data_IF_830602204243
#
_entry.id   IF_830602204243
#
_cell.length_a   1.000
_cell.length_b   1.000
_cell.length_c   1.000
_cell.angle_alpha   90.00
_cell.angle_beta   90.00
_cell.angle_gamma   90.00
#
_symmetry.space_group_name_H-M   'P 1'
#
loop_
_entity.id
_entity.type
_entity.pdbx_description
1 polymer ?
#
# COMPACT_ATOMS: atom_id res chain seq x y z
N UNK A 1 2.65 -45.94 -20.98
CA UNK A 1 1.94 -45.19 -22.05
C UNK A 1 2.77 -44.35 -21.83
N UNK A 2 2.95 -43.78 -23.24
CA UNK A 2 3.68 -42.15 -23.53
C UNK A 2 2.16 -41.05 -23.51
N UNK A 3 2.80 -40.29 -22.21
CA UNK A 3 1.89 -38.79 -22.00
C UNK A 3 3.15 -37.56 -22.94
N UNK A 4 1.99 -37.13 -23.59
CA UNK A 4 2.60 -35.91 -25.07
C UNK A 4 3.33 -35.08 -24.05
N UNK A 5 4.37 -35.23 -25.30
CA UNK A 5 5.51 -33.69 -25.06
C UNK A 5 4.42 -32.63 -25.64
N UNK A 6 3.75 -32.17 -24.85
CA UNK A 6 2.85 -31.04 -25.15
C UNK A 6 4.10 -29.80 -24.66
N UNK A 7 4.47 -29.24 -26.08
CA UNK A 7 5.09 -27.88 -26.12
C UNK A 7 4.62 -27.10 -25.06
N UNK A 8 5.19 -27.25 -24.01
CA UNK A 8 4.76 -25.78 -22.69
C UNK A 8 5.64 -24.50 -23.56
N UNK A 9 4.46 -23.96 -24.55
CA UNK A 9 4.92 -22.84 -25.50
C UNK A 9 5.24 -22.08 -23.79
N UNK A 10 6.27 -21.49 -23.97
CA UNK A 10 7.21 -20.94 -22.95
C UNK A 10 6.15 -19.49 -22.14
N UNK A 11 5.41 -20.05 -21.55
CA UNK A 11 4.86 -18.92 -21.04
C UNK A 11 5.45 -17.44 -20.32
N UNK A 12 5.04 -16.92 -20.51
CA UNK A 12 5.75 -15.25 -19.76
C UNK A 12 5.67 -15.88 -18.17
N UNK A 13 6.65 -15.08 -17.66
CA UNK A 13 7.26 -14.45 -16.15
C UNK A 13 5.78 -14.70 -15.89
N UNK A 14 5.94 -15.77 -14.87
CA UNK A 14 4.55 -15.92 -13.38
C UNK A 14 5.37 -15.01 -12.80
N UNK A 15 4.39 -14.14 -11.92
CA UNK A 15 4.23 -12.74 -10.80
C UNK A 15 3.44 -13.41 -9.90
N UNK A 16 3.77 -13.77 -8.34
CA UNK A 16 3.33 -13.85 -7.28
C UNK A 16 2.75 -12.20 -6.58
N UNK A 17 1.46 -11.32 -6.64
CA UNK A 17 1.49 -10.80 -5.87
C UNK A 17 0.75 -10.43 -4.42
N UNK A 18 1.33 -10.03 -3.84
CA UNK A 18 1.56 -10.18 -2.10
C UNK A 18 0.86 -9.16 -1.84
N UNK A 19 0.55 -8.32 -1.84
CA UNK A 19 0.28 -6.84 -0.79
C UNK A 19 -1.51 -7.49 -0.45
N UNK A 20 -2.00 -6.57 0.49
CA UNK A 20 -3.08 -6.34 0.38
C UNK A 20 -4.47 -6.88 -0.64
N UNK A 21 -5.67 -7.09 -0.30
CA UNK A 21 -6.53 -7.61 -1.08
C UNK A 21 -6.98 -6.60 -2.27
N UNK A 22 -7.08 -6.75 -3.21
CA UNK A 22 -7.54 -5.04 -3.81
C UNK A 22 -6.38 -4.07 -4.19
N UNK A 23 -5.25 -4.32 -3.41
CA UNK A 23 -4.32 -2.96 -3.63
C UNK A 23 -2.95 -3.74 -4.56
N UNK A 24 -3.43 -4.60 -5.53
CA UNK A 24 -2.35 -4.95 -6.64
C UNK A 24 -2.93 -4.74 -7.73
N UNK A 25 -4.19 -4.17 -7.84
CA UNK A 25 -5.17 -4.01 -9.80
C UNK A 25 -3.80 -3.37 -10.26
N UNK A 26 -3.70 -1.98 -9.95
CA UNK A 26 -2.33 -1.68 -11.16
C UNK A 26 -1.27 -2.12 -11.20
N UNK A 27 -0.84 -3.02 -10.67
CA UNK A 27 0.16 -3.78 -10.72
C UNK A 27 0.00 -4.89 -11.66
N UNK A 28 -1.03 -5.56 -11.58
CA UNK A 28 -1.22 -6.38 -11.94
C UNK A 28 -2.21 -6.59 -13.35
N UNK A 29 -2.58 -5.30 -13.44
CA UNK A 29 -2.90 -4.62 -15.25
C UNK A 29 -1.63 -4.22 -16.00
N UNK A 30 -0.78 -3.96 -15.15
CA UNK A 30 0.29 -2.86 -16.04
C UNK A 30 1.35 -4.35 -16.47
N UNK A 31 1.43 -5.91 -16.05
CA UNK A 31 1.83 -6.74 -16.40
C UNK A 31 0.95 -7.65 -16.31
N UNK A 32 0.41 -7.94 -16.82
CA UNK A 32 -0.92 -8.77 -17.80
C UNK A 32 -0.54 -7.78 -19.17
N UNK A 33 -0.61 -6.73 -19.31
CA UNK A 33 -0.50 -5.89 -20.34
C UNK A 33 1.14 -5.95 -21.35
N UNK A 34 2.31 -6.62 -20.10
CA UNK A 34 2.92 -6.78 -20.84
C UNK A 34 3.37 -8.66 -21.27
N UNK A 35 2.19 -8.94 -21.11
CA UNK A 35 1.88 -10.52 -21.49
C UNK A 35 2.56 -11.26 -20.45
N UNK A 36 2.91 -10.88 -18.84
CA UNK A 36 3.09 -11.59 -17.83
C UNK A 36 1.90 -12.40 -17.33
N UNK A 37 2.01 -13.36 -16.54
CA UNK A 37 0.76 -14.63 -15.84
C UNK A 37 1.14 -13.61 -14.21
N UNK A 38 0.06 -13.15 -13.94
CA UNK A 38 -0.12 -12.84 -12.07
C UNK A 38 -0.98 -13.92 -11.51
N UNK A 39 -0.33 -14.33 -10.11
CA UNK A 39 -1.23 -14.48 -9.15
C UNK A 39 -1.26 -13.62 -7.94
N UNK A 40 -2.23 -13.74 -7.96
CA UNK A 40 -2.69 -12.74 -6.48
C UNK A 40 -2.68 -13.84 -5.05
N UNK A 41 -1.79 -13.30 -4.33
CA UNK A 41 -1.70 -14.05 -3.10
C UNK A 41 -1.53 -13.03 -1.85
N UNK A 42 -2.50 -12.98 -1.32
CA UNK A 42 -2.65 -11.54 -0.35
C UNK A 42 -1.90 -12.43 0.90
N UNK A 43 -0.80 -11.41 1.24
CA UNK A 43 0.06 -12.18 2.73
C UNK A 43 -0.32 -10.78 3.62
N UNK A 44 -0.64 -9.24 3.37
CA UNK A 44 -0.65 -8.47 4.09
C UNK A 44 -2.16 -7.68 4.39
N UNK A 45 -2.53 -7.83 5.84
CA UNK A 45 -3.34 -7.17 6.48
C UNK A 45 -2.97 -5.97 6.95
N UNK A 46 -3.50 -4.95 7.42
CA UNK A 46 -3.32 -3.90 7.65
C UNK A 46 -4.34 -3.99 9.06
N UNK A 47 -4.14 -3.92 10.05
CA UNK A 47 -4.54 -3.59 11.20
C UNK A 47 -4.73 -1.99 12.07
N UNK A 48 -5.80 -1.78 13.62
CA UNK A 48 -5.25 -0.43 13.70
C UNK A 48 -4.27 -0.96 14.90
N UNK A 49 -3.25 0.09 15.09
CA UNK A 49 -2.32 0.53 15.85
C UNK A 49 -2.37 0.65 17.49
N UNK A 50 -2.42 0.04 17.89
CA UNK A 50 -2.70 0.43 19.63
C UNK A 50 -2.27 1.94 19.96
N UNK A 51 -1.38 2.82 19.01
CA UNK A 51 -1.62 3.66 19.53
C UNK A 51 -2.28 5.31 18.26
N UNK A 52 -3.52 4.58 17.59
CA UNK A 52 -3.97 5.27 17.04
C UNK A 52 -4.86 6.09 17.65
N UNK A 53 -4.93 6.06 18.54
CA UNK A 53 -6.68 6.62 19.20
C UNK A 53 -5.36 7.95 20.16
N UNK A 54 -3.96 7.84 20.31
CA UNK A 54 -2.95 8.92 21.01
C UNK A 54 -2.82 9.64 19.75
N UNK A 55 -3.01 9.47 18.17
CA UNK A 55 -2.21 9.94 17.69
C UNK A 55 -3.30 11.55 17.62
N UNK A 56 -4.16 11.95 17.48
CA UNK A 56 -4.60 13.30 17.64
C UNK A 56 -4.21 14.23 18.36
N UNK A 57 -3.91 13.75 19.86
CA UNK A 57 -3.48 14.78 20.81
C UNK A 57 -1.80 14.52 20.83
N UNK A 58 -1.27 13.58 19.90
CA UNK A 58 0.24 13.68 19.76
C UNK A 58 0.36 15.07 18.56
N UNK A 59 -1.11 15.72 17.94
CA UNK A 59 -0.45 16.59 16.81
C UNK A 59 -0.99 17.62 17.83
N UNK A 60 -1.59 17.61 18.44
CA UNK A 60 -2.03 19.21 19.25
C UNK A 60 -0.85 19.62 20.14
N UNK A 61 -0.41 18.49 20.55
CA UNK A 61 0.48 18.76 22.32
C UNK A 61 2.05 19.35 21.55
N UNK A 62 1.97 19.10 20.62
CA UNK A 62 3.62 20.56 20.06
C UNK A 62 4.66 19.29 20.47
N UNK A 63 5.33 19.97 19.56
CA UNK A 63 6.87 18.41 19.15
C UNK A 63 7.39 18.09 17.87
N UNK A 64 6.43 18.59 17.04
CA UNK A 64 7.09 18.01 16.32
C UNK A 64 7.13 19.07 14.83
N UNK A 65 8.47 19.35 14.17
CA UNK A 65 8.15 20.12 13.11
C UNK A 65 7.72 19.28 11.82
N UNK A 66 7.66 17.93 11.42
CA UNK A 66 7.44 17.01 10.76
C UNK A 66 6.90 16.41 10.62
N UNK A 67 5.62 15.35 10.28
CA UNK A 67 5.34 13.91 10.02
C UNK A 67 5.98 13.46 8.82
N UNK A 68 6.44 12.22 9.12
CA UNK A 68 6.80 11.69 7.78
C UNK A 68 5.79 10.02 7.48
N UNK A 69 5.09 10.40 6.51
CA UNK A 69 4.52 9.12 6.13
C UNK A 69 4.77 8.16 4.91
N UNK A 70 4.91 7.01 5.56
CA UNK A 70 5.86 6.07 4.52
C UNK A 70 5.11 5.14 3.51
N UNK A 71 3.26 5.52 3.94
CA UNK A 71 2.78 4.14 3.00
C UNK A 71 1.46 5.21 2.41
N UNK A 72 0.13 4.34 1.33
CA UNK A 72 -1.00 5.17 1.90
C UNK A 72 -1.78 5.54 2.53
N UNK A 73 -1.61 4.03 3.15
CA UNK A 73 -2.55 3.51 4.23
C UNK A 73 -2.32 4.18 5.58
N UNK A 74 -1.03 4.92 5.64
CA UNK A 74 -0.37 5.86 6.89
C UNK A 74 -0.84 7.23 6.76
N UNK A 75 -1.24 7.51 5.06
CA UNK A 75 -1.62 8.38 4.86
C UNK A 75 -3.32 8.61 5.15
N UNK A 76 -3.87 7.75 4.93
CA UNK A 76 -5.45 7.91 5.38
C UNK A 76 -5.52 7.86 6.81
N UNK A 77 -4.86 7.02 7.78
CA UNK A 77 -4.85 6.99 9.19
C UNK A 77 -4.39 8.14 9.46
N UNK A 78 -3.32 9.17 9.36
CA UNK A 78 -2.95 10.59 9.43
C UNK A 78 -3.74 11.61 9.13
N UNK A 79 -4.82 11.36 8.27
CA UNK A 79 -5.94 12.66 7.20
C UNK A 79 -6.71 12.94 8.57
N UNK A 80 -7.16 11.31 9.33
CA UNK A 80 -8.19 10.76 10.22
C UNK A 80 -7.73 11.82 11.73
N UNK A 81 -6.54 11.29 11.39
CA UNK A 81 -6.20 11.79 13.05
C UNK A 81 -6.23 13.20 12.91
N UNK A 82 -5.53 13.89 11.96
CA UNK A 82 -5.31 15.19 11.86
C UNK A 82 -6.85 16.36 11.43
N UNK A 83 -7.55 15.31 10.93
CA UNK A 83 -8.76 16.27 10.84
C UNK A 83 -9.68 16.37 12.24
N UNK A 84 -9.11 15.01 13.05
CA UNK A 84 -9.84 14.74 14.59
C UNK A 84 -9.10 15.65 15.57
N UNK A 85 -7.96 16.17 15.32
CA UNK A 85 -7.03 17.22 15.81
C UNK A 85 -7.21 18.25 15.80
N UNK A 86 -8.28 19.02 14.83
CA UNK A 86 -8.68 20.35 14.18
C UNK A 86 -8.08 21.03 13.63
N UNK A 87 -6.81 20.04 12.36
CA UNK A 87 -6.51 20.33 11.40
C UNK A 87 -4.93 21.35 11.85
N UNK A 88 -4.03 20.95 12.79
CA UNK A 88 -3.02 21.72 13.27
C UNK A 88 -2.34 22.10 11.98
N UNK A 89 -1.80 22.83 11.91
CA UNK A 89 -0.03 23.48 11.22
C UNK A 89 1.30 22.27 11.20
N UNK A 90 1.16 21.68 10.05
CA UNK A 90 2.03 20.45 10.62
C UNK A 90 2.54 20.28 9.12
N UNK A 91 4.12 20.08 9.25
CA UNK A 91 4.75 19.93 7.82
C UNK A 91 4.84 18.52 7.44
N UNK A 92 4.27 17.96 5.85
CA UNK A 92 4.38 16.71 6.18
C UNK A 92 4.84 16.21 5.05
N UNK A 93 5.74 14.77 5.26
CA UNK A 93 6.60 14.60 3.75
C UNK A 93 6.52 12.94 3.59
N UNK A 94 6.60 12.95 2.49
CA UNK A 94 5.68 11.44 2.16
C UNK A 94 6.49 10.71 1.25
N UNK A 95 6.61 9.23 1.47
CA UNK A 95 7.79 8.56 0.88
C UNK A 95 8.23 7.87 -0.95
N UNK A 96 6.97 8.74 -1.28
CA UNK A 96 6.55 9.04 -2.63
C UNK A 96 5.39 8.92 -3.36
N UNK A 97 4.95 9.33 -4.36
CA UNK A 97 4.14 9.62 -5.08
C UNK A 97 2.62 9.38 -4.74
N UNK A 98 2.70 7.95 -5.11
CA UNK A 98 1.53 6.71 -4.04
C UNK A 98 0.78 7.48 -2.89
N UNK A 99 2.09 7.92 -2.20
CA UNK A 99 1.34 8.13 -0.72
C UNK A 99 0.75 9.45 -0.44
N UNK A 100 1.45 10.34 -1.60
CA UNK A 100 1.31 11.57 -1.58
C UNK A 100 -0.10 11.93 -2.43
N UNK A 101 -0.34 10.94 -3.13
CA UNK A 101 -2.15 11.13 -4.03
C UNK A 101 -3.15 10.55 -3.22
N UNK A 102 -2.90 10.04 -1.79
CA UNK A 102 -4.09 10.03 -0.89
C UNK A 102 -4.50 11.36 -0.23
#
# INVERSE_FOLDING_TARGET
GRVGSGNVAAGGPCVLLTREAGKNDKMHASLSAVGMRCVELPLIVHTEGADRRALPDALTSGGFDWVAVTSPEAATVFLDAWEEAGQPDVRVAVVGAGTGEV
#
